data_IF_330008956417
#
_entry.id   IF_330008956417
#
_cell.length_a   1.000
_cell.length_b   1.000
_cell.length_c   1.000
_cell.angle_alpha   90.00
_cell.angle_beta   90.00
_cell.angle_gamma   90.00
#
_symmetry.space_group_name_H-M   'P 1'
#
loop_
_entity.id
_entity.type
_entity.pdbx_description
1 polymer ?
#
# COMPACT_ATOMS: atom_id res chain seq x y z
N UNK A 1 12.31 86.66 72.63
CA UNK A 1 11.95 85.68 73.77
C UNK A 1 12.90 84.57 73.58
N UNK A 2 13.58 83.76 73.91
CA UNK A 2 13.89 82.32 74.03
C UNK A 2 12.83 81.70 75.16
N UNK A 3 12.78 80.36 74.66
CA UNK A 3 13.54 79.37 74.27
C UNK A 3 12.69 78.01 73.94
N UNK A 4 12.91 76.89 73.44
CA UNK A 4 14.09 76.10 73.74
C UNK A 4 14.34 75.06 72.63
N UNK A 5 15.17 74.17 72.64
CA UNK A 5 15.72 73.16 71.40
C UNK A 5 15.54 71.59 71.81
N UNK A 6 16.46 70.52 71.89
CA UNK A 6 15.91 69.70 70.38
C UNK A 6 15.90 68.00 70.94
N UNK A 7 15.63 67.02 70.07
CA UNK A 7 16.06 65.78 69.49
C UNK A 7 15.65 65.46 68.55
N UNK A 8 16.93 64.50 67.38
CA UNK A 8 16.80 63.42 67.79
C UNK A 8 15.46 62.19 67.41
N UNK A 9 16.06 61.17 66.22
CA UNK A 9 17.09 60.58 65.44
C UNK A 9 16.40 59.96 64.20
N UNK A 10 17.46 59.83 63.17
CA UNK A 10 17.29 58.65 62.47
C UNK A 10 16.08 57.91 62.22
N UNK A 11 16.10 57.72 60.40
CA UNK A 11 15.65 56.33 60.20
C UNK A 11 14.99 56.38 58.72
N UNK A 12 14.91 55.79 57.87
CA UNK A 12 13.68 54.91 56.99
C UNK A 12 13.70 55.75 55.40
N UNK A 13 14.87 55.59 54.41
CA UNK A 13 14.65 55.66 53.45
C UNK A 13 14.18 54.72 52.44
N UNK A 14 12.79 54.52 52.51
CA UNK A 14 12.48 53.09 51.48
C UNK A 14 12.39 53.53 50.21
N UNK A 15 13.52 53.42 49.15
CA UNK A 15 13.16 53.44 47.84
C UNK A 15 12.43 52.47 47.43
N UNK A 16 10.84 53.02 46.75
CA UNK A 16 10.53 51.53 46.37
C UNK A 16 10.44 51.31 44.84
N UNK A 17 11.93 50.46 44.88
CA UNK A 17 12.04 49.89 43.96
C UNK A 17 10.99 49.25 43.56
N UNK A 18 9.89 49.73 42.75
CA UNK A 18 9.06 48.84 41.36
C UNK A 18 10.27 47.87 40.43
N UNK A 19 10.31 46.56 41.48
CA UNK A 19 11.13 45.16 40.99
C UNK A 19 9.95 45.09 39.94
N UNK A 20 9.70 45.52 38.37
CA UNK A 20 8.70 45.17 37.17
C UNK A 20 10.30 43.91 37.06
N UNK A 21 10.15 42.97 37.54
CA UNK A 21 11.01 41.30 37.60
C UNK A 21 10.09 40.93 36.04
N UNK A 22 10.42 41.23 35.05
CA UNK A 22 10.25 40.27 33.90
C UNK A 22 10.73 38.83 34.14
N UNK A 23 9.76 38.43 35.57
CA UNK A 23 9.42 36.94 35.47
C UNK A 23 9.06 36.10 33.59
N UNK A 24 10.41 35.98 33.30
CA UNK A 24 9.84 34.85 32.22
C UNK A 24 9.05 33.83 32.57
N UNK A 25 7.63 33.44 32.54
CA UNK A 25 6.79 32.51 32.80
C UNK A 25 7.30 31.24 32.17
N UNK A 26 7.86 30.56 32.88
CA UNK A 26 8.57 28.89 32.44
C UNK A 26 7.28 28.48 31.84
N UNK A 27 7.10 28.39 30.49
CA UNK A 27 5.79 27.50 29.78
C UNK A 27 5.40 26.06 30.95
N UNK A 28 4.23 25.67 30.55
CA UNK A 28 3.89 25.05 31.81
C UNK A 28 4.20 23.36 30.65
N UNK A 29 4.51 21.95 31.30
CA UNK A 29 5.48 20.91 31.05
C UNK A 29 4.58 20.48 29.94
N UNK A 30 2.87 20.73 30.23
CA UNK A 30 1.95 20.56 28.98
C UNK A 30 1.70 21.44 27.84
N UNK A 31 1.84 22.85 28.22
CA UNK A 31 2.16 23.74 27.19
C UNK A 31 3.15 23.54 25.94
N UNK A 32 4.54 23.14 26.64
CA UNK A 32 5.76 22.39 25.82
C UNK A 32 5.08 21.47 25.37
N UNK A 33 4.84 20.65 25.88
CA UNK A 33 4.35 19.29 24.87
C UNK A 33 3.52 19.35 23.87
N UNK A 34 2.13 19.85 24.08
CA UNK A 34 0.99 20.65 22.76
C UNK A 34 1.98 21.24 22.14
N UNK A 35 3.02 22.22 22.51
CA UNK A 35 3.91 23.16 21.06
C UNK A 35 4.36 21.85 19.98
N UNK A 36 5.34 21.16 21.23
CA UNK A 36 6.07 19.77 20.26
C UNK A 36 5.31 19.01 19.39
N UNK A 37 3.87 18.61 20.06
CA UNK A 37 3.20 17.83 19.30
C UNK A 37 2.58 18.39 17.79
N UNK A 38 1.85 19.75 18.21
CA UNK A 38 1.86 20.69 16.94
C UNK A 38 3.06 20.87 15.93
N UNK A 39 3.86 20.90 16.48
CA UNK A 39 4.79 21.01 15.50
C UNK A 39 4.89 20.02 14.59
N UNK A 40 5.52 18.88 14.99
CA UNK A 40 5.23 17.76 14.57
C UNK A 40 4.01 16.73 13.45
N UNK A 41 2.63 16.96 14.46
CA UNK A 41 1.81 16.86 13.73
C UNK A 41 1.38 17.67 12.37
N UNK A 42 1.56 19.00 11.97
CA UNK A 42 1.60 19.65 11.20
C UNK A 42 2.87 19.89 10.16
N UNK A 43 3.87 18.49 10.15
CA UNK A 43 4.88 18.03 9.57
C UNK A 43 4.50 17.18 8.90
N UNK A 44 3.84 16.05 9.78
CA UNK A 44 3.20 15.07 9.17
C UNK A 44 2.15 15.33 8.20
N UNK A 45 1.25 16.34 8.44
CA UNK A 45 0.73 16.60 7.11
C UNK A 45 0.66 17.03 5.98
N UNK A 46 1.83 18.08 6.07
CA UNK A 46 2.58 17.85 4.49
C UNK A 46 3.04 16.86 3.97
N UNK A 47 3.91 16.03 4.75
CA UNK A 47 4.19 14.93 4.50
C UNK A 47 3.43 13.45 3.61
N UNK A 48 2.18 13.71 4.78
CA UNK A 48 1.11 12.99 3.99
C UNK A 48 0.64 13.28 2.85
N UNK A 49 0.18 14.88 2.74
CA UNK A 49 -0.26 15.22 1.62
C UNK A 49 0.62 14.99 0.18
N UNK A 50 2.12 15.62 0.54
CA UNK A 50 3.29 14.80 -0.73
C UNK A 50 3.44 13.31 -1.03
N UNK A 51 3.31 12.69 0.21
CA UNK A 51 2.68 11.23 -0.28
C UNK A 51 1.79 10.52 -1.25
N UNK A 52 0.43 11.47 -0.87
CA UNK A 52 -0.75 11.06 -1.14
C UNK A 52 -0.09 11.58 -2.97
N UNK A 53 -0.34 13.02 -3.16
CA UNK A 53 0.26 13.69 -4.81
C UNK A 53 1.19 12.83 -5.18
N UNK A 54 2.19 12.02 -4.74
CA UNK A 54 3.04 11.14 -5.43
C UNK A 54 2.75 9.73 -5.75
N UNK A 55 2.04 9.32 -5.06
CA UNK A 55 0.79 7.93 -4.92
C UNK A 55 0.26 8.42 -6.07
N UNK A 56 -0.71 9.34 -6.06
CA UNK A 56 -1.99 9.65 -7.43
C UNK A 56 -1.56 10.03 -8.32
N UNK A 57 -0.21 10.44 -8.41
CA UNK A 57 0.52 11.41 -9.86
C UNK A 57 0.23 11.19 -11.20
N UNK A 58 -0.81 10.34 -11.34
CA UNK A 58 -1.67 9.92 -12.37
C UNK A 58 -2.95 10.75 -12.68
N UNK A 59 -3.54 11.21 -11.42
CA UNK A 59 -5.03 11.24 -11.49
C UNK A 59 -4.99 12.82 -11.36
N UNK A 60 -5.05 13.51 -12.08
CA UNK A 60 -4.96 15.07 -12.43
C UNK A 60 -5.54 15.56 -11.96
N UNK A 61 -6.68 15.43 -11.87
CA UNK A 61 -8.09 16.17 -10.56
C UNK A 61 -7.58 15.86 -9.50
N UNK A 62 -7.20 14.85 -8.70
CA UNK A 62 -7.34 14.45 -7.59
C UNK A 62 -5.77 15.44 -7.05
N UNK A 63 -5.15 15.06 -7.61
CA UNK A 63 -3.64 15.78 -7.90
C UNK A 63 -4.17 17.36 -7.63
N UNK A 64 -4.62 18.12 -8.49
CA UNK A 64 -5.06 19.30 -8.47
C UNK A 64 -5.86 20.03 -6.92
N UNK A 65 -6.66 18.98 -6.55
CA UNK A 65 -7.37 18.76 -5.46
C UNK A 65 -6.39 18.75 -4.42
N UNK A 66 -5.45 17.90 -4.04
CA UNK A 66 -4.47 17.73 -2.91
C UNK A 66 -3.24 18.75 -2.95
N UNK A 67 -3.15 19.37 -4.23
CA UNK A 67 -2.43 20.51 -4.32
C UNK A 67 -3.01 22.12 -3.79
N UNK A 68 -4.50 21.98 -3.57
CA UNK A 68 -5.24 23.14 -3.18
C UNK A 68 -5.40 23.13 -2.09
N UNK A 69 -5.01 21.71 -1.06
CA UNK A 69 -4.87 22.19 0.50
C UNK A 69 -3.49 22.69 0.64
N UNK A 70 -2.40 22.82 -0.10
CA UNK A 70 -0.90 23.00 -0.01
C UNK A 70 -0.88 24.29 1.11
N UNK A 71 -1.76 25.26 0.55
CA UNK A 71 -1.81 26.46 1.18
C UNK A 71 -2.07 26.78 2.68
N UNK A 72 -3.19 26.07 2.88
CA UNK A 72 -4.07 25.87 4.07
C UNK A 72 -2.93 25.26 4.84
N UNK A 73 -2.60 23.92 4.47
CA UNK A 73 -1.32 23.49 5.03
C UNK A 73 -0.09 24.10 5.79
N UNK A 74 0.12 24.40 4.90
CA UNK A 74 1.72 25.51 4.99
C UNK A 74 1.06 26.89 6.11
N UNK A 75 -0.16 27.37 5.83
CA UNK A 75 -0.80 28.13 6.88
C UNK A 75 -0.49 27.64 8.43
N UNK A 76 -1.76 26.36 8.30
CA UNK A 76 -1.13 25.94 9.71
C UNK A 76 0.23 25.07 10.19
N UNK A 77 1.17 24.90 9.77
CA UNK A 77 2.80 25.09 10.13
C UNK A 77 3.29 26.31 9.92
N UNK A 78 3.05 27.15 9.74
CA UNK A 78 3.26 28.65 10.02
C UNK A 78 2.84 28.75 11.76
N UNK A 79 1.51 28.62 11.94
CA UNK A 79 0.86 28.34 12.72
C UNK A 79 1.19 27.66 14.41
N UNK A 80 1.56 26.35 13.67
CA UNK A 80 2.56 25.42 14.77
C UNK A 80 3.82 25.89 14.72
N UNK A 81 4.70 26.35 14.13
CA UNK A 81 5.71 27.26 14.70
C UNK A 81 5.43 28.28 15.83
N UNK A 82 4.69 29.17 15.85
CA UNK A 82 4.62 30.39 16.81
C UNK A 82 4.77 29.55 18.29
N UNK A 83 4.88 30.82 19.32
CA UNK A 83 4.53 30.53 20.41
C UNK A 83 3.29 30.95 21.03
N UNK A 84 2.24 30.10 21.39
CA UNK A 84 1.20 29.92 22.17
C UNK A 84 1.42 30.78 23.15
N UNK A 85 0.69 31.63 23.59
CA UNK A 85 0.21 32.38 24.90
C UNK A 85 0.16 31.62 26.50
N UNK A 86 -0.96 30.63 26.15
CA UNK A 86 -1.68 29.57 27.19
C UNK A 86 -1.64 28.06 26.31
N UNK A 87 -2.72 27.54 26.94
CA UNK A 87 -2.50 26.04 26.55
C UNK A 87 -3.88 26.11 25.81
N UNK A 88 -4.89 26.87 25.77
CA UNK A 88 -6.01 27.01 25.20
C UNK A 88 -5.53 27.16 23.55
N UNK A 89 -4.48 28.38 23.15
CA UNK A 89 -4.12 28.64 21.76
C UNK A 89 -3.59 27.97 21.46
N UNK A 90 -2.85 26.69 21.82
CA UNK A 90 -2.30 25.65 21.73
C UNK A 90 -3.48 24.62 20.80
N UNK A 91 -4.53 24.38 21.95
CA UNK A 91 -5.41 23.44 21.80
C UNK A 91 -6.14 23.40 20.33
N UNK A 92 -6.26 24.88 20.57
CA UNK A 92 -6.87 25.37 19.03
C UNK A 92 -6.00 25.31 18.20
N UNK A 93 -4.60 25.21 17.72
CA UNK A 93 -4.26 24.70 16.82
C UNK A 93 -3.85 23.51 16.73
N UNK A 94 -3.88 22.38 17.64
CA UNK A 94 -4.55 20.77 17.67
C UNK A 94 -5.70 20.69 16.89
N UNK A 95 -6.42 21.17 17.40
CA UNK A 95 -8.14 21.23 16.61
C UNK A 95 -8.09 21.33 15.06
N UNK A 96 -7.24 22.54 14.42
CA UNK A 96 -7.26 22.96 13.35
C UNK A 96 -6.22 22.17 12.35
N UNK A 97 -5.38 21.66 12.75
CA UNK A 97 -4.55 20.30 12.35
C UNK A 97 -5.42 18.61 12.27
N UNK A 98 -6.36 18.80 13.27
CA UNK A 98 -6.89 17.78 13.13
C UNK A 98 -8.12 17.62 12.07
N UNK A 99 -8.69 18.99 12.10
CA UNK A 99 -9.64 19.28 11.09
C UNK A 99 -8.80 19.36 9.42
N UNK A 100 -7.84 19.83 9.60
CA UNK A 100 -6.98 19.61 8.43
C UNK A 100 -6.45 18.27 7.71
N UNK A 101 -6.41 17.09 8.65
CA UNK A 101 -5.84 15.62 8.88
C UNK A 101 -7.38 15.37 8.13
N UNK A 102 -8.31 15.33 8.66
CA UNK A 102 -10.05 14.98 8.08
C UNK A 102 -10.40 15.29 7.05
N UNK A 103 -9.69 17.21 6.44
CA UNK A 103 -9.72 16.88 5.08
C UNK A 103 -9.22 16.40 3.80
N UNK A 104 -7.74 15.56 4.69
CA UNK A 104 -7.26 14.99 3.64
C UNK A 104 -7.42 13.72 3.50
N UNK A 105 -7.80 13.19 4.72
CA UNK A 105 -8.84 11.55 4.71
C UNK A 105 -10.05 11.75 3.96
N UNK A 106 -10.76 12.89 3.73
CA UNK A 106 -12.18 13.18 3.24
C UNK A 106 -12.14 12.74 1.48
N UNK A 107 -10.76 13.28 1.05
CA UNK A 107 -10.42 13.17 -0.36
C UNK A 107 -9.64 12.23 -0.47
N UNK A 108 -9.09 11.26 -0.14
CA UNK A 108 -8.19 10.10 0.21
C UNK A 108 -8.34 8.55 0.64
N UNK A 109 -9.60 8.82 1.66
CA UNK A 109 -9.80 7.62 2.55
C UNK A 109 -8.19 7.69 3.69
N UNK A 110 -9.07 7.09 4.61
CA UNK A 110 -8.00 6.95 5.50
C UNK A 110 -7.27 5.62 5.14
N UNK A 111 -5.57 5.21 5.65
CA UNK A 111 -5.04 4.63 5.46
C UNK A 111 -5.31 3.17 5.61
N UNK A 112 -5.97 3.07 6.73
CA UNK A 112 -6.27 2.06 7.35
C UNK A 112 -7.46 1.03 6.43
N UNK A 113 -9.05 1.97 6.41
CA UNK A 113 -10.04 1.26 5.28
C UNK A 113 -9.21 1.66 3.85
N UNK A 114 -8.16 2.43 3.25
CA UNK A 114 -7.62 1.70 2.37
C UNK A 114 -7.06 0.28 2.20
N UNK A 115 -6.30 -0.06 3.14
CA UNK A 115 -5.60 -1.19 3.39
C UNK A 115 -6.45 -2.29 3.60
N UNK A 116 -7.56 -2.32 4.54
CA UNK A 116 -8.70 -3.52 4.63
C UNK A 116 -9.21 -3.36 2.74
N UNK A 117 -10.24 -2.38 2.68
CA UNK A 117 -10.24 -2.67 1.15
C UNK A 117 -9.58 -3.46 0.13
N UNK A 118 -8.20 -3.09 -0.13
CA UNK A 118 -6.94 -3.55 -0.88
C UNK A 118 -6.68 -4.99 -0.51
N UNK A 119 -6.54 -5.27 0.88
CA UNK A 119 -6.14 -6.59 1.49
C UNK A 119 -8.01 -7.06 0.88
N UNK A 120 -8.98 -6.72 0.75
CA UNK A 120 -10.34 -7.73 0.45
C UNK A 120 -10.31 -7.95 -0.92
N UNK A 121 -9.66 -6.54 -1.80
CA UNK A 121 -9.77 -7.33 -3.22
C UNK A 121 -8.73 -8.23 -3.73
N UNK A 122 -7.60 -8.09 -3.01
CA UNK A 122 -6.50 -9.22 -3.47
C UNK A 122 -7.47 -10.45 -2.83
N UNK A 123 -7.87 -10.78 -1.75
CA UNK A 123 -8.04 -11.66 -0.94
C UNK A 123 -9.28 -12.03 -2.34
N UNK A 124 -10.51 -11.63 -2.97
CA UNK A 124 -11.60 -11.87 -3.56
C UNK A 124 -11.15 -11.86 -5.27
N UNK A 125 -9.81 -11.62 -5.74
CA UNK A 125 -9.41 -11.98 -6.96
C UNK A 125 -8.62 -13.08 -6.80
N UNK A 126 -7.80 -13.56 -5.46
CA UNK A 126 -7.26 -14.79 -5.27
C UNK A 126 -8.04 -15.79 -5.28
N UNK A 127 -9.05 -15.80 -4.93
CA UNK A 127 -10.16 -17.05 -4.59
C UNK A 127 -10.82 -16.76 -6.07
N UNK A 128 -11.28 -16.17 -6.95
CA UNK A 128 -11.66 -16.54 -8.50
C UNK A 128 -10.44 -17.16 -9.07
N UNK A 129 -8.71 -16.80 -8.71
CA UNK A 129 -8.10 -17.37 -9.44
C UNK A 129 -8.09 -19.00 -9.53
N UNK A 130 -8.42 -19.12 -7.91
CA UNK A 130 -8.56 -20.51 -7.21
C UNK A 130 -9.73 -21.58 -7.76
N UNK A 131 -10.47 -20.48 -7.84
CA UNK A 131 -11.84 -21.59 -8.18
C UNK A 131 -11.31 -21.53 -10.04
N UNK A 132 -11.03 -21.16 -11.02
CA UNK A 132 -10.93 -21.14 -11.88
C UNK A 132 -9.71 -22.08 -11.98
N UNK A 133 -8.90 -22.36 -11.53
CA UNK A 133 -7.88 -23.66 -11.81
C UNK A 133 -8.40 -24.77 -11.40
N UNK A 134 -9.49 -24.56 -10.42
CA UNK A 134 -10.59 -25.85 -9.77
C UNK A 134 -11.42 -26.31 -10.95
N UNK A 135 -11.74 -25.66 -11.93
CA UNK A 135 -12.35 -25.48 -13.25
C UNK A 135 -11.55 -26.15 -14.26
N UNK A 136 -10.54 -25.77 -14.02
CA UNK A 136 -9.90 -26.24 -15.37
C UNK A 136 -9.00 -27.65 -15.23
N UNK A 137 -9.09 -27.82 -13.77
CA UNK A 137 -8.69 -29.12 -13.58
C UNK A 137 -9.79 -30.68 -13.60
N UNK A 138 -11.06 -30.02 -13.27
CA UNK A 138 -12.40 -30.95 -13.20
C UNK A 138 -12.55 -30.83 -14.63
N UNK A 139 -12.23 -30.08 -15.79
CA UNK A 139 -12.26 -30.30 -17.42
C UNK A 139 -14.21 -30.12 -17.71
N UNK A 140 -14.93 -29.77 -17.07
CA UNK A 140 -16.79 -29.97 -17.31
C UNK A 140 -16.28 -28.53 -17.49
N UNK A 141 -15.89 -27.37 -17.81
CA UNK A 141 -15.78 -26.45 -17.80
C UNK A 141 -15.65 -25.95 -19.57
N UNK A 142 -15.97 -25.62 -20.45
CA UNK A 142 -15.49 -25.54 -22.51
C UNK A 142 -14.39 -24.77 -21.92
N UNK A 143 -12.85 -24.66 -22.69
CA UNK A 143 -11.88 -23.55 -22.46
C UNK A 143 -12.17 -22.31 -23.03
N UNK A 144 -12.50 -22.60 -24.02
CA UNK A 144 -12.78 -20.97 -24.59
C UNK A 144 -13.85 -19.95 -23.10
N UNK A 145 -14.47 -20.95 -22.21
CA UNK A 145 -15.37 -20.29 -21.17
C UNK A 145 -14.46 -19.53 -19.89
N UNK A 146 -13.09 -20.65 -19.82
CA UNK A 146 -12.01 -20.34 -19.04
C UNK A 146 -11.51 -19.47 -19.46
N UNK A 147 -10.69 -19.28 -20.81
CA UNK A 147 -10.19 -18.45 -21.51
C UNK A 147 -10.91 -17.12 -21.12
N UNK A 148 -12.03 -16.68 -21.29
CA UNK A 148 -13.05 -15.54 -21.70
C UNK A 148 -13.18 -14.97 -19.86
N UNK A 149 -13.49 -15.84 -18.87
CA UNK A 149 -12.79 -15.32 -17.76
C UNK A 149 -11.35 -15.34 -17.08
N UNK A 150 -10.24 -15.80 -17.62
CA UNK A 150 -9.59 -15.35 -17.06
C UNK A 150 -8.59 -14.01 -17.43
N UNK A 151 -9.10 -13.63 -18.96
CA UNK A 151 -8.99 -12.49 -19.78
C UNK A 151 -9.45 -11.42 -18.88
N UNK A 152 -10.63 -11.83 -18.24
CA UNK A 152 -11.78 -10.28 -17.63
C UNK A 152 -10.87 -10.21 -16.34
N UNK A 153 -10.31 -11.27 -15.66
CA UNK A 153 -9.27 -11.54 -14.52
C UNK A 153 -8.04 -10.60 -14.83
N UNK A 154 -7.83 -10.56 -15.66
CA UNK A 154 -6.28 -10.29 -16.43
C UNK A 154 -6.43 -8.68 -16.43
N UNK A 155 -7.64 -8.35 -16.83
CA UNK A 155 -7.80 -6.96 -16.86
C UNK A 155 -8.49 -6.48 -15.55
N UNK A 156 -8.32 -7.10 -14.89
CA UNK A 156 -8.79 -6.06 -12.81
C UNK A 156 -7.33 -6.68 -12.74
N UNK A 157 -6.78 -7.42 -12.52
CA UNK A 157 -4.93 -7.71 -12.12
C UNK A 157 -4.59 -6.12 -12.32
N UNK A 158 -4.32 -5.15 -13.00
CA UNK A 158 -3.82 -3.76 -12.76
C UNK A 158 -4.04 -3.20 -11.68
N UNK A 159 -5.67 -2.59 -11.33
CA UNK A 159 -6.39 -2.46 -10.08
C UNK A 159 -5.97 -3.00 -9.03
N UNK A 160 -5.80 -4.65 -9.08
CA UNK A 160 -5.80 -5.12 -7.58
C UNK A 160 -3.69 -4.97 -7.28
N UNK A 161 -3.62 -4.99 -8.20
CA UNK A 161 -1.78 -4.45 -7.57
C UNK A 161 -1.38 -3.49 -7.97
N UNK A 162 -2.30 -2.02 -8.09
CA UNK A 162 -2.01 -0.55 -8.19
C UNK A 162 -1.78 -0.09 -6.65
N UNK A 163 -0.52 0.83 -6.81
CA UNK A 163 -0.52 1.28 -5.39
C UNK A 163 -1.17 2.68 -5.88
N UNK A 164 -1.57 3.55 -4.95
CA UNK A 164 -1.73 4.63 -4.99
C UNK A 164 -3.41 5.10 -5.82
N UNK A 165 -4.44 4.03 -5.26
CA UNK A 165 -6.16 4.44 -5.36
C UNK A 165 -6.66 5.35 -4.26
N UNK A 166 -7.52 5.71 -4.63
CA UNK A 166 -8.25 6.40 -3.49
C UNK A 166 -9.06 5.45 -3.11
N UNK A 167 -9.93 5.18 -1.41
CA UNK A 167 -11.11 4.66 -1.13
C UNK A 167 -12.32 4.31 -2.11
N UNK A 168 -12.87 5.59 -3.15
CA UNK A 168 -13.42 5.45 -4.09
C UNK A 168 -13.39 4.33 -5.00
N UNK A 169 -11.31 4.53 -5.64
CA UNK A 169 -11.47 3.94 -6.43
C UNK A 169 -11.01 2.52 -6.10
N UNK A 170 -10.92 2.29 -4.97
CA UNK A 170 -10.77 0.77 -4.17
C UNK A 170 -12.34 0.14 -3.91
N UNK A 171 -12.76 0.86 -3.46
CA UNK A 171 -14.51 0.59 -3.45
C UNK A 171 -14.90 0.04 -4.90
N UNK A 172 -14.61 1.16 -5.99
CA UNK A 172 -15.24 0.55 -7.37
C UNK A 172 -14.79 -0.60 -7.68
N UNK A 173 -13.68 -1.10 -7.90
CA UNK A 173 -12.80 -1.98 -7.99
C UNK A 173 -13.15 -3.24 -7.07
N UNK A 174 -13.49 -3.08 -6.23
CA UNK A 174 -14.53 -4.33 -5.31
C UNK A 174 -15.61 -4.28 -6.39
N UNK A 175 -16.53 -3.47 -6.40
CA UNK A 175 -17.78 -3.64 -6.95
C UNK A 175 -17.59 -4.45 -8.13
N UNK A 176 -16.67 -4.04 -9.01
CA UNK A 176 -15.99 -4.79 -10.20
C UNK A 176 -15.96 -6.42 -9.93
N UNK A 177 -14.43 -6.38 -8.72
CA UNK A 177 -14.11 -7.82 -8.18
C UNK A 177 -15.68 -8.67 -7.92
N UNK A 178 -16.48 -8.01 -7.20
CA UNK A 178 -18.08 -9.07 -6.66
C UNK A 178 -18.41 -9.21 -7.92
N UNK A 179 -18.45 -8.52 -8.99
CA UNK A 179 -19.37 -8.95 -10.16
C UNK A 179 -18.90 -10.01 -11.26
N UNK A 180 -17.82 -10.03 -10.84
CA UNK A 180 -16.66 -11.40 -11.29
C UNK A 180 -16.92 -12.24 -10.38
N UNK A 181 -16.75 -12.42 -9.91
CA UNK A 181 -16.57 -13.25 -8.87
C UNK A 181 -18.28 -14.19 -8.92
N UNK A 182 -19.30 -13.31 -9.07
CA UNK A 182 -20.50 -13.67 -9.01
C UNK A 182 -20.97 -14.31 -10.63
N UNK A 183 -19.69 -14.03 -11.51
CA UNK A 183 -19.70 -14.67 -12.90
C UNK A 183 -18.90 -16.14 -12.96
N UNK A 184 -17.63 -16.32 -11.72
CA UNK A 184 -16.93 -17.18 -11.78
C UNK A 184 -17.53 -17.86 -10.95
N UNK A 185 -18.65 -18.13 -10.20
CA UNK A 185 -19.21 -18.71 -9.34
C UNK A 185 -20.31 -19.55 -10.36
N UNK A 186 -20.93 -18.20 -10.79
CA UNK A 186 -21.72 -19.41 -12.22
C UNK A 186 -21.42 -20.28 -13.05
N UNK A 187 -19.93 -20.56 -13.04
CA UNK A 187 -19.62 -21.71 -14.02
C UNK A 187 -19.19 -22.48 -12.81
N UNK A 188 -19.41 -22.69 -11.92
CA UNK A 188 -19.01 -23.89 -11.07
C UNK A 188 -20.24 -24.40 -11.06
N UNK A 189 -20.11 -25.72 -11.66
CA UNK A 189 -21.16 -27.35 -11.55
C UNK A 189 -21.91 -27.21 -10.37
N UNK A 190 -23.05 -26.78 -10.03
CA UNK A 190 -23.75 -27.33 -8.94
C UNK A 190 -23.06 -28.40 -8.02
N UNK A 191 -23.22 -28.35 -6.76
CA UNK A 191 -22.71 -29.47 -6.35
C UNK A 191 -23.83 -30.71 -6.64
N UNK A 192 -23.11 -32.00 -6.88
CA UNK A 192 -23.76 -32.70 -6.92
C UNK A 192 -24.78 -33.25 -6.23
N UNK A 193 -25.75 -33.56 -6.44
CA UNK A 193 -26.70 -34.11 -5.94
C UNK A 193 -26.21 -35.64 -5.13
N UNK A 194 -26.56 -36.12 -3.89
CA UNK A 194 -25.55 -37.41 -3.78
C UNK A 194 -25.58 -38.67 -4.34
N UNK A 195 -24.98 -39.46 -4.91
CA UNK A 195 -24.94 -40.42 -5.65
C UNK A 195 -25.59 -41.56 -5.35
N UNK A 196 -26.82 -42.02 -5.89
CA UNK A 196 -27.26 -43.61 -5.31
C UNK A 196 -26.07 -44.29 -5.68
N UNK A 197 -25.84 -45.41 -4.92
CA UNK A 197 -24.86 -46.41 -5.60
C UNK A 197 -25.17 -47.22 -6.64
N UNK A 198 -23.96 -47.61 -7.68
CA UNK A 198 -24.46 -48.50 -8.31
C UNK A 198 -22.79 -49.33 -8.54
N UNK A 199 -22.41 -50.85 -9.04
CA UNK A 199 -21.55 -51.15 -9.04
C UNK A 199 -20.68 -51.31 -10.23
N UNK A 200 -19.05 -51.37 -9.85
CA UNK A 200 -17.91 -51.26 -10.84
C UNK A 200 -18.14 -51.66 -12.09
N UNK A 201 -17.67 -51.37 -13.20
CA UNK A 201 -17.17 -52.03 -14.11
C UNK A 201 -15.60 -51.25 -14.43
N UNK A 202 -14.94 -52.70 -15.56
CA UNK A 202 -13.18 -52.37 -15.36
C UNK A 202 -12.82 -51.29 -16.35
N UNK A 203 -11.81 -50.56 -16.02
CA UNK A 203 -11.15 -49.70 -17.41
C UNK A 203 -10.01 -50.69 -18.31
N UNK A 204 -9.95 -50.03 -19.30
CA UNK A 204 -8.81 -50.07 -19.94
C UNK A 204 -7.51 -49.81 -19.83
N UNK A 205 -6.42 -50.03 -20.44
CA UNK A 205 -4.72 -49.03 -19.58
C UNK A 205 -4.69 -47.74 -21.14
N UNK A 206 -4.03 -47.60 -19.72
CA UNK A 206 -3.47 -45.64 -20.67
C UNK A 206 -2.42 -45.80 -21.91
N UNK A 207 -1.85 -45.33 -22.77
CA UNK A 207 -1.09 -44.98 -23.75
C UNK A 207 0.07 -43.93 -22.75
N UNK A 208 1.33 -44.52 -23.00
CA UNK A 208 2.13 -43.36 -22.58
C UNK A 208 2.68 -42.37 -23.49
N UNK A 209 3.28 -41.00 -23.17
CA UNK A 209 3.91 -40.07 -23.27
C UNK A 209 3.08 -38.80 -22.98
N UNK A 210 4.10 -38.12 -22.19
CA UNK A 210 3.92 -37.11 -21.38
C UNK A 210 3.56 -35.83 -22.10
N UNK A 211 1.87 -35.26 -22.19
CA UNK A 211 1.31 -34.30 -23.26
C UNK A 211 2.51 -32.99 -22.72
N UNK A 212 2.39 -31.88 -23.52
CA UNK A 212 3.22 -30.63 -23.67
C UNK A 212 2.74 -29.66 -22.32
N UNK A 213 1.10 -30.09 -22.27
CA UNK A 213 0.51 -29.42 -20.84
C UNK A 213 1.01 -29.95 -19.50
N UNK A 214 1.57 -30.94 -19.45
CA UNK A 214 2.21 -31.07 -18.42
C UNK A 214 3.33 -30.39 -17.93
N UNK A 215 4.60 -30.60 -18.83
CA UNK A 215 5.34 -29.13 -18.98
C UNK A 215 4.83 -27.90 -18.59
N UNK A 216 4.27 -27.44 -19.59
CA UNK A 216 3.65 -26.41 -19.15
C UNK A 216 3.11 -25.98 -17.81
N UNK A 217 2.47 -26.61 -17.43
CA UNK A 217 1.65 -26.66 -16.08
C UNK A 217 2.95 -26.86 -15.00
N UNK A 218 4.04 -26.94 -14.93
CA UNK A 218 5.37 -27.15 -14.20
C UNK A 218 5.96 -26.02 -14.61
N UNK A 219 6.29 -25.54 -15.87
CA UNK A 219 7.13 -24.01 -15.74
C UNK A 219 6.65 -22.93 -15.22
N UNK A 220 5.14 -22.83 -15.27
CA UNK A 220 4.33 -21.80 -14.73
C UNK A 220 4.25 -21.85 -13.03
N UNK A 221 4.55 -23.21 -12.24
CA UNK A 221 4.43 -23.06 -11.15
C UNK A 221 6.00 -22.38 -11.19
N UNK A 222 6.72 -22.74 -11.60
CA UNK A 222 8.43 -22.46 -11.25
C UNK A 222 8.42 -20.95 -11.73
N UNK A 223 8.05 -20.43 -12.71
CA UNK A 223 7.95 -19.15 -13.30
C UNK A 223 7.66 -18.10 -11.90
N UNK A 224 6.10 -18.74 -11.45
CA UNK A 224 5.41 -17.91 -10.77
C UNK A 224 6.29 -17.77 -8.85
N UNK A 225 6.83 -19.11 -8.68
CA UNK A 225 7.74 -19.17 -7.50
C UNK A 225 8.62 -18.37 -7.42
N UNK A 226 9.64 -18.08 -8.57
CA UNK A 226 10.66 -17.52 -9.09
C UNK A 226 10.58 -15.70 -9.13
N UNK A 227 9.48 -15.66 -9.41
CA UNK A 227 8.64 -14.19 -9.75
C UNK A 227 8.45 -13.35 -8.40
N UNK A 228 7.82 -14.54 -7.37
CA UNK A 228 7.68 -14.37 -6.17
C UNK A 228 9.32 -13.78 -5.14
N UNK A 229 10.04 -14.47 -5.47
CA UNK A 229 11.41 -14.97 -4.75
C UNK A 229 12.10 -13.56 -4.99
N UNK A 230 12.00 -12.93 -6.47
CA UNK A 230 12.06 -11.79 -6.93
C UNK A 230 11.77 -10.67 -6.20
N UNK A 231 10.39 -10.89 -5.94
CA UNK A 231 9.77 -9.33 -5.08
C UNK A 231 10.21 -9.55 -4.01
N UNK A 232 10.14 -10.56 -3.43
CA UNK A 232 10.66 -10.25 -1.67
C UNK A 232 11.95 -9.92 -2.12
N UNK A 233 12.95 -10.76 -2.46
CA UNK A 233 13.87 -9.62 -2.72
C UNK A 233 14.07 -8.35 -3.19
N UNK A 234 13.27 -7.31 -4.07
CA UNK A 234 13.38 -6.28 -4.31
C UNK A 234 12.93 -5.59 -3.26
N UNK A 235 12.00 -5.99 -2.70
CA UNK A 235 11.04 -5.48 -1.34
C UNK A 235 11.65 -5.57 0.16
N UNK A 236 13.13 -6.76 -0.23
CA UNK A 236 13.65 -6.54 1.49
C UNK A 236 14.29 -5.40 1.77
N UNK A 237 14.43 -4.40 1.18
CA UNK A 237 15.07 -2.92 1.48
C UNK A 237 16.23 -2.47 0.69
N UNK A 238 16.98 -1.39 0.83
CA UNK A 238 17.81 -0.58 -0.47
C UNK A 238 18.49 -1.60 -1.07
N UNK A 239 18.54 -1.46 -2.33
CA UNK A 239 19.70 -2.61 -2.77
C UNK A 239 20.95 -1.62 -3.54
N UNK A 240 21.90 -2.53 -2.90
CA UNK A 240 23.45 -2.07 -3.34
C UNK A 240 23.67 -1.85 -5.14
N UNK A 241 24.17 -0.50 -5.01
CA UNK A 241 23.73 0.05 -6.53
C UNK A 241 24.71 -1.50 -7.41
N UNK A 242 25.48 -2.07 -6.81
CA UNK A 242 26.42 -3.26 -7.68
C UNK A 242 26.10 -4.11 -8.11
N UNK A 243 24.25 -4.43 -7.45
CA UNK A 243 23.34 -5.43 -7.91
C UNK A 243 22.67 -4.79 -8.68
N UNK A 244 22.04 -3.70 -8.94
CA UNK A 244 21.38 -3.10 -9.97
C UNK A 244 21.14 -3.69 -11.29
N UNK A 245 22.40 -3.60 -12.06
CA UNK A 245 22.93 -4.30 -13.41
C UNK A 245 22.85 -5.60 -13.44
N UNK A 246 22.62 -6.54 -12.23
CA UNK A 246 22.37 -8.30 -12.15
C UNK A 246 20.75 -8.43 -11.90
N UNK A 247 19.93 -7.54 -11.61
CA UNK A 247 19.19 -7.51 -10.97
C UNK A 247 17.58 -6.84 -12.22
N UNK A 248 18.22 -6.18 -12.93
CA UNK A 248 18.18 -5.34 -14.79
C UNK A 248 17.89 -6.89 -15.60
N UNK A 249 19.10 -7.14 -15.75
CA UNK A 249 19.58 -8.48 -16.39
C UNK A 249 18.61 -9.73 -16.47
N UNK A 250 18.28 -9.95 -14.76
CA UNK A 250 17.25 -10.70 -14.83
C UNK A 250 15.74 -10.56 -14.63
N UNK A 251 15.56 -8.98 -14.35
CA UNK A 251 13.95 -8.98 -14.81
C UNK A 251 14.07 -8.74 -16.41
N UNK A 252 14.80 -8.49 -17.40
CA UNK A 252 14.36 -8.49 -18.64
C UNK A 252 14.73 -10.52 -19.25
N UNK A 253 15.15 -10.70 -18.62
CA UNK A 253 14.90 -12.32 -18.83
C UNK A 253 13.88 -13.12 -17.90
N UNK A 254 13.01 -12.84 -17.11
CA UNK A 254 11.45 -12.82 -16.27
C UNK A 254 10.75 -12.52 -17.01
N UNK A 255 10.83 -11.22 -18.18
CA UNK A 255 9.56 -10.85 -18.80
C UNK A 255 9.72 -11.34 -19.96
N UNK A 256 10.95 -11.88 -20.92
CA UNK A 256 11.15 -12.43 -21.92
C UNK A 256 10.79 -13.96 -22.03
N UNK A 257 11.27 -14.85 -20.43
CA UNK A 257 10.32 -15.81 -19.98
C UNK A 257 8.99 -15.69 -20.31
N UNK A 258 8.34 -14.70 -19.46
CA UNK A 258 6.65 -14.74 -18.84
C UNK A 258 6.25 -14.68 -20.61
N UNK A 259 6.77 -13.54 -21.35
CA UNK A 259 6.12 -13.55 -22.57
C UNK A 259 6.12 -15.02 -23.60
N UNK A 260 7.20 -15.62 -23.55
CA UNK A 260 7.35 -16.90 -23.86
C UNK A 260 6.52 -17.97 -23.37
N UNK A 261 6.24 -18.30 -22.36
CA UNK A 261 5.36 -19.10 -21.05
C UNK A 261 4.14 -19.30 -21.92
N UNK A 262 2.79 -18.26 -22.49
CA UNK A 262 1.98 -18.55 -23.33
C UNK A 262 2.24 -19.38 -24.79
N UNK A 263 3.16 -18.66 -25.36
CA UNK A 263 2.82 -18.72 -26.70
C UNK A 263 2.94 -20.09 -27.41
N UNK A 264 1.78 -20.70 -27.57
CA UNK A 264 1.77 -22.22 -28.10
C UNK A 264 2.24 -22.33 -29.64
N UNK A 265 2.35 -21.32 -30.04
CA UNK A 265 2.10 -21.52 -31.71
C UNK A 265 3.81 -21.31 -32.68
N UNK A 266 4.29 -20.84 -32.03
CA UNK A 266 5.80 -20.26 -31.95
C UNK A 266 6.36 -22.14 -32.45
N UNK A 267 7.01 -22.13 -33.23
CA UNK A 267 7.98 -23.56 -33.92
C UNK A 267 9.07 -23.94 -33.06
N UNK A 268 9.33 -22.66 -32.17
CA UNK A 268 10.59 -22.91 -31.55
C UNK A 268 10.37 -23.37 -29.91
N UNK A 269 8.88 -23.69 -29.54
CA UNK A 269 8.92 -23.83 -28.41
C UNK A 269 9.21 -24.98 -27.67
N UNK A 270 10.38 -25.21 -27.06
CA UNK A 270 10.99 -25.91 -26.63
C UNK A 270 11.40 -26.40 -25.09
N UNK A 271 10.67 -27.33 -24.77
CA UNK A 271 10.40 -27.75 -23.35
C UNK A 271 11.57 -27.49 -22.42
N UNK A 272 12.93 -28.01 -22.74
CA UNK A 272 14.07 -28.12 -22.42
C UNK A 272 14.75 -26.81 -22.29
N UNK A 273 14.83 -25.75 -23.16
CA UNK A 273 15.03 -24.42 -23.18
C UNK A 273 14.30 -23.77 -22.00
N UNK A 274 12.93 -23.69 -21.78
CA UNK A 274 12.31 -23.17 -20.77
C UNK A 274 12.80 -23.34 -19.67
N UNK A 275 12.89 -24.75 -19.45
CA UNK A 275 13.74 -25.57 -18.22
C UNK A 275 14.86 -25.28 -17.86
N UNK A 276 15.93 -24.86 -18.62
CA UNK A 276 17.28 -24.18 -18.73
C UNK A 276 16.91 -22.78 -18.32
N UNK A 277 16.34 -22.17 -19.14
CA UNK A 277 16.18 -20.56 -18.67
C UNK A 277 15.52 -20.17 -17.13
N UNK A 278 14.69 -21.14 -16.99
CA UNK A 278 13.63 -20.93 -15.49
C UNK A 278 15.53 -21.28 -14.20
N UNK A 279 16.28 -22.50 -14.83
CA UNK A 279 17.50 -22.61 -13.80
C UNK A 279 18.45 -21.99 -13.64
N UNK A 280 18.57 -21.09 -14.96
CA UNK A 280 19.47 -20.23 -14.92
C UNK A 280 19.42 -19.10 -14.32
N UNK A 281 18.08 -18.38 -14.53
CA UNK A 281 16.98 -17.74 -13.38
C UNK A 281 17.12 -17.73 -12.06
N UNK A 282 16.92 -19.07 -11.74
CA UNK A 282 16.97 -19.56 -10.26
C UNK A 282 17.93 -19.49 -9.75
N UNK A 283 19.47 -19.68 -10.25
CA UNK A 283 20.64 -19.57 -9.93
C UNK A 283 21.22 -18.34 -9.89
N UNK A 284 21.12 -17.22 -11.24
CA UNK A 284 21.05 -15.82 -10.74
C UNK A 284 20.28 -15.29 -9.59
N UNK A 285 19.02 -15.30 -8.86
CA UNK A 285 18.82 -15.29 -7.61
C UNK A 285 19.52 -15.50 -6.55
N UNK A 286 20.06 -16.70 -6.60
CA UNK A 286 19.96 -17.58 -5.89
C UNK A 286 21.39 -16.49 -5.38
N UNK A 287 22.78 -16.33 -6.84
CA UNK A 287 23.84 -15.26 -6.01
C UNK A 287 23.59 -14.38 -5.70
N UNK A 288 22.04 -13.57 -5.93
CA UNK A 288 21.90 -12.29 -5.43
C UNK A 288 21.63 -11.92 -4.44
N UNK A 289 21.44 -13.21 -3.37
CA UNK A 289 20.80 -13.17 -1.77
C UNK A 289 21.95 -12.56 -1.32
N UNK A 290 21.53 -11.98 -0.22
CA UNK A 290 22.30 -10.80 0.44
C UNK A 290 22.67 -11.46 1.81
#
# INVERSE_FOLDING_TARGET
MSFLRPAACVGGMVLALSSTGAWAQKASPELTACIAANRQAATDLLQARDSEIRRHALHAVLVSRLQGLGSGFNQLKANAARVPRNLAECEKTTEALNAGREQLERIVGTPEQLAECATANQTAYGQMQAVLLELQAGGKVPAARLEAVAGRLDQLRPGVNRDGQTLTDCRALSAEIETEKAAVQRLAPPPPAAPAPRPAASAPPAPAGVPPAVCRQGHTRQYNELAQAYAAFVSAGPIPQELMASLQSLSERLTRLAAQIPDTNSPDWNCDDINRALERARNDLAKLKR
#
